data_IF_304013912260
#
_entry.id   IF_304013912260
#
_cell.length_a   1.000
_cell.length_b   1.000
_cell.length_c   1.000
_cell.angle_alpha   90.00
_cell.angle_beta   90.00
_cell.angle_gamma   90.00
#
_symmetry.space_group_name_H-M   'P 1'
#
loop_
_entity.id
_entity.type
_entity.pdbx_description
1 polymer ?
#
# COMPACT_ATOMS: atom_id res chain seq x y z
N UNK A 1 -35.79 50.18 3.44
CA UNK A 1 -36.67 50.14 2.03
C UNK A 1 -36.72 48.75 2.12
N UNK A 2 -37.57 47.89 2.13
CA UNK A 2 -38.99 48.19 1.73
C UNK A 2 -39.84 48.34 0.83
N UNK A 3 -39.79 47.27 -0.20
CA UNK A 3 -41.03 47.29 -1.24
C UNK A 3 -41.06 45.80 -1.43
N UNK A 4 -42.34 44.67 -1.39
CA UNK A 4 -44.11 44.86 -1.46
C UNK A 4 -44.36 44.69 -2.54
N UNK A 5 -44.95 43.41 -3.01
CA UNK A 5 -45.20 42.89 -4.11
C UNK A 5 -46.09 41.74 -4.33
N UNK A 6 -47.66 42.15 -3.97
CA UNK A 6 -48.39 41.19 -3.59
C UNK A 6 -48.81 41.05 -4.85
N UNK A 7 -49.39 39.41 -4.94
CA UNK A 7 -49.98 38.96 -6.11
C UNK A 7 -51.01 37.60 -6.02
N UNK A 8 -52.54 38.25 -5.20
CA UNK A 8 -53.26 37.12 -5.78
C UNK A 8 -53.24 37.05 -7.36
N UNK A 9 -54.27 35.72 -7.36
CA UNK A 9 -55.33 34.42 -6.99
C UNK A 9 -55.39 33.90 -8.05
N UNK A 10 -55.89 32.90 -8.03
CA UNK A 10 -56.69 31.82 -8.04
C UNK A 10 -56.79 30.37 -8.40
N UNK A 11 -58.19 30.21 -7.62
CA UNK A 11 -58.97 28.93 -7.61
C UNK A 11 -58.80 28.10 -8.99
N UNK A 12 -58.80 27.14 -8.91
CA UNK A 12 -59.04 25.73 -9.66
C UNK A 12 -59.74 24.76 -9.01
N UNK A 13 -60.60 23.72 -9.42
CA UNK A 13 -61.60 23.28 -8.64
C UNK A 13 -61.37 21.79 -8.31
N UNK A 14 -61.78 21.61 -7.12
CA UNK A 14 -62.21 19.93 -6.54
C UNK A 14 -62.80 19.07 -7.45
N UNK A 15 -61.76 18.73 -8.81
CA UNK A 15 -63.05 17.36 -9.13
C UNK A 15 -62.97 15.87 -8.26
N UNK A 16 -64.03 15.88 -7.69
CA UNK A 16 -64.14 14.53 -7.34
C UNK A 16 -64.40 13.36 -8.13
N UNK A 17 -63.49 12.44 -7.97
CA UNK A 17 -62.95 11.38 -8.33
C UNK A 17 -64.20 10.29 -7.39
N UNK A 18 -64.67 9.38 -8.44
CA UNK A 18 -65.64 7.74 -7.77
C UNK A 18 -64.25 7.36 -7.58
N UNK A 19 -64.43 6.83 -5.92
CA UNK A 19 -63.56 5.72 -5.75
C UNK A 19 -64.36 4.43 -6.22
N UNK A 20 -63.42 3.95 -7.01
CA UNK A 20 -63.57 2.19 -7.39
C UNK A 20 -63.51 1.59 -6.02
N UNK A 21 -64.56 1.11 -5.37
CA UNK A 21 -64.21 -0.25 -4.70
C UNK A 21 -62.85 -1.16 -4.32
N UNK A 22 -62.23 -1.54 -4.14
CA UNK A 22 -61.09 -2.27 -3.97
C UNK A 22 -61.66 -3.80 -4.26
N UNK A 23 -60.66 -4.40 -5.28
CA UNK A 23 -61.60 -5.82 -5.33
C UNK A 23 -61.11 -6.92 -4.48
N UNK A 24 -60.19 -6.66 -3.58
CA UNK A 24 -59.77 -7.14 -2.30
C UNK A 24 -60.35 -7.62 -1.05
N UNK A 25 -61.94 -6.67 -1.09
CA UNK A 25 -62.55 -6.99 0.16
C UNK A 25 -63.54 -8.06 -0.23
N UNK A 26 -64.48 -8.53 -1.57
CA UNK A 26 -64.80 -9.38 -1.66
C UNK A 26 -64.66 -10.75 -1.77
N UNK A 27 -62.98 -10.79 -1.39
CA UNK A 27 -62.46 -12.15 -1.71
C UNK A 27 -62.68 -12.84 -0.12
N UNK A 28 -62.22 -11.93 1.45
CA UNK A 28 -62.51 -12.21 2.24
C UNK A 28 -63.94 -13.04 2.76
N UNK A 29 -64.68 -12.61 2.57
CA UNK A 29 -66.15 -12.84 2.92
C UNK A 29 -66.17 -14.77 2.63
N UNK A 30 -65.99 -15.05 1.78
CA UNK A 30 -65.95 -16.47 1.39
C UNK A 30 -65.11 -17.58 2.45
N UNK A 31 -64.61 -17.20 3.11
CA UNK A 31 -64.13 -18.11 4.26
C UNK A 31 -62.73 -19.07 3.96
N UNK A 32 -62.40 -18.52 2.52
CA UNK A 32 -61.30 -19.43 1.71
C UNK A 32 -59.75 -19.14 1.65
N UNK A 33 -59.62 -18.07 2.54
CA UNK A 33 -58.11 -17.79 2.87
C UNK A 33 -58.25 -17.85 4.13
N UNK A 34 -57.40 -19.33 4.88
CA UNK A 34 -56.67 -19.11 5.87
C UNK A 34 -55.18 -18.14 5.60
N UNK A 35 -54.75 -17.18 6.13
CA UNK A 35 -53.85 -16.61 5.72
C UNK A 35 -52.73 -17.77 6.78
N UNK A 36 -51.90 -18.37 5.94
CA UNK A 36 -50.90 -19.31 6.45
C UNK A 36 -49.66 -18.44 6.75
N UNK A 37 -49.68 -17.78 8.70
CA UNK A 37 -49.00 -17.65 8.88
C UNK A 37 -47.07 -18.01 8.74
N UNK A 38 -46.91 -19.50 8.10
CA UNK A 38 -45.61 -19.70 8.23
C UNK A 38 -44.99 -18.60 6.68
N UNK A 39 -45.69 -18.31 5.80
CA UNK A 39 -45.18 -17.80 4.47
C UNK A 39 -44.33 -16.27 5.08
N UNK A 40 -44.60 -15.51 5.80
CA UNK A 40 -43.48 -13.99 6.07
C UNK A 40 -42.77 -14.71 6.82
N UNK A 41 -42.68 -15.76 7.79
CA UNK A 41 -41.98 -16.64 8.86
C UNK A 41 -40.27 -16.93 8.29
N UNK A 42 -40.91 -17.97 6.89
CA UNK A 42 -39.98 -18.57 5.84
C UNK A 42 -39.08 -17.75 5.50
N UNK A 43 -39.62 -16.18 4.61
CA UNK A 43 -39.21 -15.54 4.38
C UNK A 43 -37.99 -14.34 4.89
N UNK A 44 -38.13 -14.22 6.15
CA UNK A 44 -37.54 -13.92 7.19
C UNK A 44 -36.66 -14.50 7.31
N UNK A 45 -36.51 -15.97 7.73
CA UNK A 45 -35.51 -16.79 7.94
C UNK A 45 -34.61 -16.49 6.87
N UNK A 46 -35.19 -16.75 5.52
CA UNK A 46 -34.02 -17.29 4.54
C UNK A 46 -33.47 -15.77 4.17
N UNK A 47 -33.66 -14.71 4.55
CA UNK A 47 -33.63 -13.47 4.12
C UNK A 47 -32.15 -13.06 5.22
N UNK A 48 -32.43 -13.77 6.59
CA UNK A 48 -31.57 -13.85 8.12
C UNK A 48 -30.54 -14.39 7.46
N UNK A 49 -30.77 -15.63 6.90
CA UNK A 49 -29.41 -17.12 6.93
C UNK A 49 -29.02 -15.83 5.42
N UNK A 50 -29.36 -15.51 4.60
CA UNK A 50 -28.79 -15.18 3.52
C UNK A 50 -27.86 -14.57 3.68
N UNK A 51 -28.01 -13.07 4.40
CA UNK A 51 -27.38 -12.30 5.26
C UNK A 51 -26.31 -12.32 6.16
N UNK A 52 -26.65 -13.05 6.79
CA UNK A 52 -25.56 -14.04 7.64
C UNK A 52 -24.40 -14.94 6.80
N UNK A 53 -24.99 -15.56 5.46
CA UNK A 53 -23.77 -16.39 5.10
C UNK A 53 -22.96 -15.29 4.42
N UNK A 54 -23.52 -13.57 3.66
CA UNK A 54 -23.10 -12.99 3.00
C UNK A 54 -22.02 -12.15 4.18
N UNK A 55 -22.39 -11.80 5.52
CA UNK A 55 -21.51 -11.48 6.41
C UNK A 55 -20.30 -12.08 6.55
N UNK A 56 -20.38 -13.46 6.59
CA UNK A 56 -19.20 -14.34 6.99
C UNK A 56 -18.68 -14.43 6.28
N UNK A 57 -18.70 -14.32 4.50
CA UNK A 57 -17.95 -14.51 3.86
C UNK A 57 -17.14 -13.59 3.45
N UNK A 58 -17.79 -12.66 3.18
CA UNK A 58 -16.88 -10.50 3.42
C UNK A 58 -16.08 -10.49 4.65
N UNK A 59 -16.42 -11.27 6.20
CA UNK A 59 -15.49 -11.05 7.05
C UNK A 59 -14.34 -12.11 7.03
N UNK A 60 -14.26 -13.91 6.23
CA UNK A 60 -13.64 -14.37 5.93
C UNK A 60 -12.05 -13.66 4.70
N UNK A 61 -12.74 -12.98 3.95
CA UNK A 61 -12.05 -11.97 2.70
C UNK A 61 -10.86 -11.12 3.44
N UNK A 62 -11.72 -9.92 4.17
CA UNK A 62 -11.23 -9.37 5.24
C UNK A 62 -10.08 -9.92 6.11
N UNK A 63 -10.21 -10.94 6.50
CA UNK A 63 -9.20 -11.84 7.52
C UNK A 63 -8.31 -12.02 6.82
N UNK A 64 -8.92 -12.89 5.10
CA UNK A 64 -7.71 -13.31 4.42
C UNK A 64 -6.60 -11.76 3.74
N UNK A 65 -7.28 -10.89 3.50
CA UNK A 65 -6.17 -9.38 2.95
C UNK A 65 -5.64 -9.13 4.20
N UNK A 66 -5.90 -9.41 5.51
CA UNK A 66 -4.97 -8.53 6.74
C UNK A 66 -4.07 -9.88 6.96
N UNK A 67 -3.98 -11.38 6.90
CA UNK A 67 -3.07 -11.83 6.89
C UNK A 67 -2.47 -11.97 5.87
N UNK A 68 -2.48 -11.38 4.54
CA UNK A 68 -1.85 -11.18 3.70
C UNK A 68 -0.84 -10.05 4.07
N UNK A 69 -0.86 -9.29 4.48
CA UNK A 69 -0.31 -8.17 4.74
C UNK A 69 0.77 -8.72 5.91
N UNK A 70 -0.33 -9.31 6.92
CA UNK A 70 0.76 -9.72 8.25
C UNK A 70 1.77 -10.57 7.21
N UNK A 71 1.77 -11.57 6.45
CA UNK A 71 2.60 -12.31 5.69
C UNK A 71 3.83 -11.70 5.46
N UNK A 72 3.58 -10.62 4.64
CA UNK A 72 4.58 -9.70 4.00
C UNK A 72 5.82 -8.90 5.20
N UNK A 73 4.76 -8.76 6.23
CA UNK A 73 5.23 -8.28 7.30
C UNK A 73 6.11 -9.16 7.96
N UNK A 74 6.21 -10.62 7.95
CA UNK A 74 6.69 -11.34 8.63
C UNK A 74 7.83 -11.69 7.69
N UNK A 75 8.04 -11.48 6.35
CA UNK A 75 8.59 -11.69 5.13
C UNK A 75 10.01 -10.78 5.20
N UNK A 76 9.73 -10.04 6.17
CA UNK A 76 11.12 -8.36 6.22
C UNK A 76 12.02 -9.87 6.90
N UNK A 77 11.82 -10.68 7.58
CA UNK A 77 12.46 -10.82 8.45
C UNK A 77 14.18 -12.03 7.82
N UNK A 78 13.22 -12.10 6.66
CA UNK A 78 14.30 -13.10 5.56
C UNK A 78 14.87 -12.30 4.58
N UNK A 79 14.58 -10.62 4.20
CA UNK A 79 15.08 -10.07 3.26
C UNK A 79 15.76 -8.95 3.86
N UNK A 80 15.40 -8.58 4.80
CA UNK A 80 16.08 -7.78 5.37
C UNK A 80 17.29 -7.97 6.76
N UNK A 81 18.04 -9.08 6.03
CA UNK A 81 18.86 -9.63 7.17
C UNK A 81 20.44 -8.39 7.37
N UNK A 82 20.87 -7.98 8.60
CA UNK A 82 21.87 -7.33 8.41
C UNK A 82 23.40 -8.24 7.50
N UNK A 83 24.10 -7.30 6.87
CA UNK A 83 25.31 -7.51 6.60
C UNK A 83 26.50 -7.75 7.61
N UNK A 84 27.09 -8.48 6.91
CA UNK A 84 28.53 -8.85 8.21
C UNK A 84 29.32 -7.42 8.01
N UNK A 85 29.65 -7.00 9.38
CA UNK A 85 29.88 -5.79 9.66
C UNK A 85 31.42 -5.28 8.52
N UNK A 86 31.09 -4.25 8.30
CA UNK A 86 31.79 -3.68 6.91
C UNK A 86 33.45 -3.56 7.23
N UNK A 87 33.71 -3.51 8.79
CA UNK A 87 35.57 -3.70 9.05
C UNK A 87 36.20 -5.07 8.59
N UNK A 88 35.01 -5.99 9.15
CA UNK A 88 35.65 -7.44 8.63
C UNK A 88 35.09 -7.56 7.53
N UNK A 89 34.12 -7.47 6.61
CA UNK A 89 34.51 -7.62 5.05
C UNK A 89 35.51 -6.51 4.59
N UNK A 90 35.55 -5.81 4.46
CA UNK A 90 36.88 -4.75 4.07
C UNK A 90 38.28 -4.89 4.41
N UNK A 91 38.63 -5.62 5.30
CA UNK A 91 39.79 -5.96 6.26
C UNK A 91 40.45 -7.19 6.42
N UNK A 92 39.40 -8.24 6.61
CA UNK A 92 39.73 -9.66 6.35
C UNK A 92 39.08 -10.32 5.23
N UNK A 93 37.95 -9.85 4.86
CA UNK A 93 37.46 -10.91 4.04
C UNK A 93 37.67 -10.46 2.01
N UNK A 94 38.03 -9.32 1.85
CA UNK A 94 38.63 -8.57 0.94
C UNK A 94 40.16 -9.73 0.77
N UNK A 95 41.00 -9.68 1.64
CA UNK A 95 42.71 -10.24 2.27
C UNK A 95 42.44 -11.61 1.63
N UNK A 96 41.51 -12.38 2.39
CA UNK A 96 41.54 -13.57 2.39
C UNK A 96 41.08 -14.18 1.35
N UNK A 97 40.55 -13.14 0.40
CA UNK A 97 39.56 -13.98 -0.77
C UNK A 97 39.77 -13.25 -1.94
N UNK A 98 41.51 -12.71 -1.62
CA UNK A 98 42.03 -12.62 -3.16
C UNK A 98 41.06 -11.28 -4.00
N UNK A 99 40.21 -10.58 -3.12
CA UNK A 99 39.27 -9.35 -4.02
C UNK A 99 37.95 -10.28 -4.99
N UNK A 100 37.94 -11.59 -4.46
CA UNK A 100 36.92 -12.29 -5.00
C UNK A 100 35.34 -12.34 -4.15
N UNK A 101 35.41 -11.65 -2.44
CA UNK A 101 34.02 -11.44 -1.80
C UNK A 101 33.78 -10.07 -1.97
N UNK A 102 34.22 -8.82 -2.35
CA UNK A 102 33.61 -7.79 -3.27
C UNK A 102 32.61 -8.02 -4.06
N UNK A 103 32.93 -8.24 -5.21
CA UNK A 103 31.93 -9.07 -6.28
C UNK A 103 30.79 -9.95 -5.87
N UNK A 104 31.28 -10.90 -4.81
CA UNK A 104 29.60 -11.52 -3.98
C UNK A 104 28.63 -10.51 -3.21
N UNK A 105 29.80 -9.67 -2.20
CA UNK A 105 29.25 -8.23 -1.49
C UNK A 105 28.35 -7.34 -2.57
N UNK A 106 28.80 -6.93 -3.74
CA UNK A 106 27.79 -6.28 -4.67
C UNK A 106 27.02 -6.91 -5.01
N UNK A 107 26.90 -8.09 -6.02
CA UNK A 107 25.69 -8.97 -6.15
C UNK A 107 24.94 -9.15 -5.26
N UNK A 108 25.17 -9.28 -3.68
CA UNK A 108 24.12 -9.43 -2.77
C UNK A 108 23.84 -7.90 -2.10
N UNK A 109 23.73 -6.98 -2.73
CA UNK A 109 23.78 -5.80 -2.44
C UNK A 109 22.87 -4.87 -3.53
N UNK A 110 22.88 -5.53 -4.62
CA UNK A 110 22.05 -5.28 -5.44
C UNK A 110 20.91 -6.24 -5.52
N UNK A 111 20.70 -7.50 -5.30
CA UNK A 111 20.05 -8.50 -5.29
C UNK A 111 18.88 -8.06 -4.01
N UNK A 112 19.28 -7.29 -2.66
CA UNK A 112 18.69 -7.06 -1.45
C UNK A 112 17.92 -6.05 -1.88
N UNK A 113 18.32 -5.14 -2.48
CA UNK A 113 17.59 -3.88 -3.01
C UNK A 113 16.42 -4.35 -4.13
N UNK A 114 16.58 -5.56 -5.40
CA UNK A 114 15.70 -6.17 -5.91
C UNK A 114 14.57 -6.80 -4.71
N UNK A 115 15.16 -7.58 -3.92
CA UNK A 115 14.21 -8.75 -2.91
C UNK A 115 13.64 -7.20 -2.05
N UNK A 116 14.14 -6.08 -1.69
CA UNK A 116 12.96 -5.00 -0.89
C UNK A 116 11.88 -4.61 -1.87
N UNK A 117 12.46 -4.13 -2.73
CA UNK A 117 11.33 -3.33 -4.30
C UNK A 117 10.35 -4.38 -4.12
N UNK A 118 10.16 -5.98 -4.66
CA UNK A 118 8.99 -6.64 -4.93
C UNK A 118 8.64 -6.96 -3.66
N UNK A 119 9.22 -7.19 -2.58
CA UNK A 119 8.12 -7.22 -1.10
C UNK A 119 7.33 -5.73 -1.02
N UNK A 120 7.91 -4.44 -1.17
CA UNK A 120 6.90 -3.69 -1.11
C UNK A 120 5.95 -3.46 -1.88
N UNK A 121 6.10 -3.97 -3.28
CA UNK A 121 4.72 -3.90 -4.13
C UNK A 121 4.28 -4.83 -4.22
N UNK A 122 4.20 -6.00 -3.15
CA UNK A 122 3.52 -7.12 -2.75
C UNK A 122 2.79 -6.50 -1.60
N UNK A 123 3.25 -5.51 -0.80
CA UNK A 123 2.53 -5.08 0.51
C UNK A 123 2.10 -3.98 0.21
N UNK A 124 1.92 -2.88 -0.34
CA UNK A 124 1.34 -2.07 -1.26
C UNK A 124 0.21 -2.11 -1.37
N UNK A 125 -0.03 -3.42 -2.58
CA UNK A 125 -1.46 -3.44 -3.02
C UNK A 125 -2.06 -4.56 -2.04
N UNK A 126 -1.78 -5.63 -1.23
CA UNK A 126 -2.09 -5.89 0.24
C UNK A 126 -2.81 -5.06 1.30
N UNK A 127 -2.03 -3.90 1.24
CA UNK A 127 -2.92 -2.77 1.83
C UNK A 127 -3.73 -2.30 1.27
N UNK A 128 -3.89 -1.83 0.51
CA UNK A 128 -4.97 -1.01 -0.83
C UNK A 128 -5.61 -2.38 -0.78
N UNK A 129 -5.67 -3.63 -0.92
CA UNK A 129 -6.95 -4.43 -0.77
C UNK A 129 -7.55 -4.32 0.31
N UNK A 130 -6.89 -4.52 1.12
CA UNK A 130 -7.51 -4.73 2.65
C UNK A 130 -7.88 -3.56 2.94
N UNK A 131 -7.91 -2.32 2.66
CA UNK A 131 -8.69 -0.79 2.44
C UNK A 131 -9.57 -0.95 1.67
N UNK A 132 -9.84 -2.02 0.18
CA UNK A 132 -10.85 -1.49 -0.46
C UNK A 132 -12.20 -2.61 0.21
N UNK A 133 -11.59 -4.04 0.55
CA UNK A 133 -12.65 -4.51 1.87
C UNK A 133 -13.44 -3.93 2.38
N UNK A 134 -12.69 -3.56 3.69
CA UNK A 134 -12.97 -2.59 4.10
C UNK A 134 -13.95 -1.76 4.33
N UNK A 135 -14.01 -0.77 3.19
CA UNK A 135 -14.75 0.14 2.36
C UNK A 135 -16.25 -0.23 2.00
N UNK A 136 -15.89 -1.85 1.19
CA UNK A 136 -17.41 -2.14 0.41
C UNK A 136 -18.08 -2.63 2.28
N UNK A 137 -17.86 -3.12 3.21
CA UNK A 137 -18.02 -3.67 4.14
C UNK A 137 -18.96 -2.53 4.78
N UNK A 138 -18.59 -1.49 4.85
CA UNK A 138 -19.13 -0.17 5.62
C UNK A 138 -20.22 0.55 4.72
N UNK A 139 -20.15 -0.25 3.15
CA UNK A 139 -20.93 0.88 2.51
C UNK A 139 -20.62 1.85 1.45
N UNK A 140 -19.19 2.61 1.70
CA UNK A 140 -18.91 3.38 1.44
C UNK A 140 -17.44 3.59 0.42
N UNK A 141 -17.53 2.80 -0.33
CA UNK A 141 -16.71 2.15 -1.67
C UNK A 141 -17.11 3.20 -2.53
N UNK A 142 -18.20 3.67 -2.62
CA UNK A 142 -18.80 4.96 -3.82
C UNK A 142 -17.92 5.80 -3.88
N UNK A 143 -18.12 6.54 -2.10
CA UNK A 143 -16.63 7.70 -2.06
C UNK A 143 -15.89 7.94 -1.92
N UNK A 144 -14.86 6.32 -2.34
CA UNK A 144 -13.54 6.29 -1.98
C UNK A 144 -12.72 5.18 -3.15
N UNK A 145 -13.57 4.91 -3.92
CA UNK A 145 -13.01 3.83 -4.97
C UNK A 145 -12.17 4.30 -5.74
N UNK A 146 -12.18 5.92 -6.28
CA UNK A 146 -11.71 6.75 -6.80
C UNK A 146 -10.68 6.96 -6.86
N UNK A 147 -10.34 7.23 -5.29
CA UNK A 147 -9.27 7.45 -4.29
C UNK A 147 -8.48 6.10 -4.35
N UNK A 148 -8.59 5.21 -3.92
CA UNK A 148 -8.31 4.13 -3.91
C UNK A 148 -7.76 3.31 -4.84
N UNK A 149 -8.06 3.67 -6.30
CA UNK A 149 -7.58 3.17 -7.53
C UNK A 149 -6.41 3.86 -8.13
N UNK A 150 -7.10 5.56 -7.65
CA UNK A 150 -5.25 6.75 -7.82
C UNK A 150 -4.22 6.32 -7.04
N UNK A 151 -4.49 5.79 -5.78
CA UNK A 151 -3.43 5.23 -5.08
C UNK A 151 -2.44 3.67 -5.75
N UNK A 152 -3.67 3.28 -6.03
CA UNK A 152 -2.90 1.87 -6.83
C UNK A 152 -1.86 2.22 -8.26
N UNK A 153 -3.02 3.12 -8.42
CA UNK A 153 -2.07 3.50 -10.30
C UNK A 153 -0.75 4.54 -9.84
N UNK A 154 -0.75 5.32 -8.82
CA UNK A 154 0.02 5.78 -8.27
C UNK A 154 1.34 5.13 -7.98
N UNK A 155 0.91 4.02 -6.88
CA UNK A 155 2.15 3.23 -6.90
C UNK A 155 3.08 1.84 -8.19
N UNK A 156 1.45 1.70 -8.59
CA UNK A 156 2.36 0.82 -9.71
C UNK A 156 3.52 1.80 -11.11
N UNK A 157 2.71 2.73 -11.26
CA UNK A 157 3.55 3.80 -11.91
C UNK A 157 4.92 4.36 -11.98
N UNK A 158 4.77 4.12 -10.33
CA UNK A 158 6.01 4.69 -9.62
C UNK A 158 6.83 3.85 -9.34
N UNK A 159 6.61 2.63 -9.50
CA UNK A 159 7.41 1.09 -9.66
C UNK A 159 7.55 1.02 -10.60
N UNK A 160 6.91 1.10 -11.72
CA UNK A 160 7.35 0.70 -13.13
C UNK A 160 8.45 1.54 -13.65
N UNK A 161 8.27 3.34 -13.55
CA UNK A 161 8.87 3.93 -14.09
C UNK A 161 10.24 4.82 -13.56
N UNK A 162 10.16 4.41 -11.45
CA UNK A 162 11.32 5.26 -11.04
C UNK A 162 12.02 3.67 -10.52
N UNK A 163 11.01 3.03 -10.19
CA UNK A 163 12.24 2.01 -8.92
C UNK A 163 12.11 0.35 -10.50
N UNK A 164 12.72 0.95 -11.55
CA UNK A 164 13.01 -0.64 -12.07
C UNK A 164 13.88 -1.53 -11.71
N UNK A 165 13.79 -2.78 -12.07
CA UNK A 165 14.34 -3.58 -11.42
C UNK A 165 15.70 -3.49 -11.76
N UNK A 166 17.07 -3.47 -11.16
CA UNK A 166 18.13 -3.47 -11.37
C UNK A 166 18.95 -4.75 -11.67
N UNK A 167 18.58 -5.88 -11.45
CA UNK A 167 18.35 -7.08 -11.73
C UNK A 167 20.26 -7.18 -11.47
N UNK A 168 20.11 -7.61 -10.03
CA UNK A 168 21.82 -8.05 -9.52
C UNK A 168 22.84 -8.83 -10.50
N UNK A 169 22.40 -9.63 -11.33
CA UNK A 169 23.42 -10.63 -11.76
C UNK A 169 23.78 -9.99 -13.40
N UNK A 170 22.54 -9.29 -13.79
CA UNK A 170 23.20 -8.92 -15.11
C UNK A 170 23.66 -7.57 -14.93
N UNK A 171 23.93 -6.92 -14.31
CA UNK A 171 24.10 -5.34 -13.44
C UNK A 171 25.33 -6.19 -13.42
N UNK A 172 25.87 -6.82 -12.23
CA UNK A 172 27.19 -7.48 -12.34
C UNK A 172 28.19 -8.01 -12.61
N UNK A 173 27.30 -8.77 -14.33
CA UNK A 173 27.80 -9.50 -15.53
C UNK A 173 28.38 -8.38 -16.46
N UNK A 174 27.86 -7.15 -16.47
CA UNK A 174 27.96 -6.20 -17.28
C UNK A 174 29.08 -5.37 -16.30
N UNK A 175 29.19 -5.14 -15.22
CA UNK A 175 30.09 -4.56 -14.71
C UNK A 175 31.56 -5.51 -14.83
N UNK A 176 31.64 -6.66 -15.08
CA UNK A 176 32.76 -7.65 -15.24
C UNK A 176 33.41 -7.66 -17.04
N UNK A 177 32.00 -6.87 -17.89
CA UNK A 177 32.10 -6.60 -19.19
C UNK A 177 32.71 -5.44 -19.64
N UNK A 178 32.59 -4.13 -18.60
CA UNK A 178 32.39 -2.90 -19.24
C UNK A 178 33.74 -2.36 -18.16
N UNK A 179 34.38 -3.35 -17.57
CA UNK A 179 35.77 -3.15 -16.94
C UNK A 179 35.11 -2.02 -15.17
N UNK A 180 33.85 -2.21 -15.21
CA UNK A 180 33.62 -1.45 -13.77
C UNK A 180 32.89 -0.33 -14.10
N UNK A 181 32.70 0.23 -15.02
CA UNK A 181 32.41 1.36 -15.56
C UNK A 181 30.12 0.72 -15.28
N UNK A 182 30.04 0.25 -15.89
CA UNK A 182 28.80 -0.35 -15.58
C UNK A 182 28.47 -0.51 -13.90
N UNK A 183 29.56 -1.08 -13.02
CA UNK A 183 29.73 -0.96 -11.93
C UNK A 183 29.09 0.69 -11.45
N UNK A 184 29.84 1.45 -11.58
CA UNK A 184 29.03 2.80 -11.27
C UNK A 184 27.99 3.27 -11.40
N UNK A 185 27.50 2.79 -12.89
CA UNK A 185 25.89 2.78 -12.96
C UNK A 185 25.33 2.29 -12.14
N UNK A 186 25.40 1.20 -11.78
CA UNK A 186 24.37 0.24 -10.97
C UNK A 186 24.40 0.65 -9.41
N UNK A 187 25.66 1.30 -9.12
CA UNK A 187 25.98 2.17 -7.57
C UNK A 187 24.72 3.59 -7.56
N UNK A 188 25.03 4.09 -8.72
CA UNK A 188 24.66 5.59 -8.74
C UNK A 188 22.92 4.97 -8.79
N UNK A 189 22.57 3.85 -9.44
CA UNK A 189 20.96 3.23 -9.17
C UNK A 189 20.51 2.82 -7.88
N UNK A 190 21.57 1.80 -7.39
CA UNK A 190 21.06 1.77 -6.17
C UNK A 190 21.35 2.88 -4.78
N UNK A 191 21.84 3.87 -4.74
CA UNK A 191 21.76 5.27 -4.38
C UNK A 191 20.86 5.60 -4.40
N UNK A 192 20.18 6.34 -5.56
CA UNK A 192 19.18 6.98 -5.87
C UNK A 192 17.36 6.15 -5.87
N UNK A 193 17.81 4.40 -5.66
CA UNK A 193 16.63 4.12 -5.65
C UNK A 193 16.12 3.74 -3.79
N UNK A 194 17.20 4.23 -3.04
CA UNK A 194 16.93 4.07 -1.45
C UNK A 194 16.04 5.30 -1.36
N UNK A 195 16.76 6.49 -1.93
CA UNK A 195 16.17 7.90 -1.56
C UNK A 195 14.44 7.88 -1.84
N UNK A 196 14.32 7.51 -3.30
CA UNK A 196 13.51 7.55 -4.15
C UNK A 196 11.64 6.68 -3.12
N UNK A 197 12.56 5.40 -3.01
CA UNK A 197 11.64 4.59 -1.97
C UNK A 197 10.88 5.15 -0.92
N UNK A 198 12.02 6.24 -0.24
CA UNK A 198 11.69 6.62 0.61
C UNK A 198 10.41 7.81 0.82
N UNK A 199 10.40 8.43 -0.31
CA UNK A 199 9.86 9.34 -0.93
C UNK A 199 8.45 8.37 -1.30
N UNK A 200 8.61 7.64 -2.32
CA UNK A 200 7.09 6.89 -2.45
C UNK A 200 6.53 6.62 -1.02
N UNK A 201 7.57 5.81 -0.03
CA UNK A 201 6.44 5.84 1.03
C UNK A 201 5.80 6.91 1.71
N UNK A 202 6.50 8.27 1.64
CA UNK A 202 6.07 9.10 2.33
C UNK A 202 4.90 9.34 1.63
N UNK A 203 4.76 9.69 0.25
CA UNK A 203 3.59 9.76 -0.57
C UNK A 203 2.36 8.82 -0.74
N UNK A 204 2.88 7.65 -0.68
CA UNK A 204 1.78 6.53 -0.08
C UNK A 204 1.22 6.63 1.10
N UNK A 205 1.74 7.09 2.27
CA UNK A 205 1.30 6.92 3.66
C UNK A 205 0.38 8.35 3.59
N UNK A 206 1.01 9.45 3.41
CA UNK A 206 -0.22 10.48 3.07
C UNK A 206 -1.43 10.53 2.23
N UNK A 207 -1.20 10.04 1.51
CA UNK A 207 -2.76 9.51 0.42
C UNK A 207 -3.52 8.45 1.21
N UNK A 208 -2.81 7.22 1.70
CA UNK A 208 -3.21 6.43 2.61
C UNK A 208 -3.78 7.00 3.71
N UNK A 209 -3.39 8.03 4.28
CA UNK A 209 -4.22 8.04 5.48
C UNK A 209 -4.93 9.55 5.23
N UNK A 210 -5.77 10.06 3.81
CA UNK A 210 -6.32 10.89 3.61
C UNK A 210 -8.04 9.97 3.50
N UNK A 211 -7.34 8.91 2.19
CA UNK A 211 -8.38 7.55 2.53
C UNK A 211 -8.88 7.20 3.73
N UNK A 212 -8.13 6.92 4.31
CA UNK A 212 -8.47 6.24 6.08
C UNK A 212 -9.11 7.14 6.76
N UNK A 213 -8.75 8.53 6.54
CA UNK A 213 -9.69 9.34 7.04
C UNK A 213 -10.70 9.64 6.48
N UNK A 214 -10.88 9.66 5.48
CA UNK A 214 -12.26 9.70 4.91
C UNK A 214 -13.36 8.40 5.32
N UNK A 215 -12.60 7.14 5.20
CA UNK A 215 -13.34 5.89 5.85
C UNK A 215 -13.70 5.85 7.18
N UNK A 216 -13.05 6.94 8.09
CA UNK A 216 -13.32 6.92 9.94
C UNK A 216 -12.24 5.88 10.08
N UNK A 217 -11.25 5.09 9.34
CA UNK A 217 -10.40 3.98 9.79
C UNK A 217 -9.73 4.72 11.04
N UNK A 218 -9.04 5.51 10.87
CA UNK A 218 -8.06 6.10 11.57
C UNK A 218 -8.26 7.64 11.91
N UNK A 219 -7.70 7.95 13.90
CA UNK A 219 -7.93 9.19 13.90
C UNK A 219 -6.67 10.45 13.81
N UNK A 220 -5.62 9.64 13.35
CA UNK A 220 -4.63 10.04 13.40
C UNK A 220 -3.61 9.66 11.95
N UNK A 221 -3.12 10.62 11.80
CA UNK A 221 -2.59 10.31 10.17
C UNK A 221 -0.97 9.72 10.69
N UNK A 222 -0.74 8.45 9.58
CA UNK A 222 0.70 7.60 9.84
C UNK A 222 1.60 8.85 8.62
N UNK A 223 2.45 9.23 9.87
CA UNK A 223 3.31 9.72 9.21
C UNK A 223 4.95 9.41 8.98
N UNK A 224 5.80 9.32 8.05
CA UNK A 224 6.81 8.35 7.72
C UNK A 224 7.57 9.86 7.58
N UNK A 225 8.84 9.16 8.29
CA UNK A 225 10.24 10.52 8.50
C UNK A 225 11.14 10.00 7.15
N UNK A 226 11.42 10.56 6.55
CA UNK A 226 12.45 10.62 4.88
C UNK A 226 13.95 10.86 6.01
N UNK A 227 14.84 9.70 6.12
CA UNK A 227 15.56 9.91 5.81
C UNK A 227 17.40 10.58 5.45
N UNK A 228 16.93 11.88 6.17
CA UNK A 228 17.46 13.21 4.71
C UNK A 228 19.30 12.35 4.80
N UNK A 229 19.94 11.54 5.59
CA UNK A 229 21.14 11.43 5.69
C UNK A 229 21.29 10.26 3.59
N UNK A 230 20.21 10.26 3.28
CA UNK A 230 20.41 8.94 2.54
C UNK A 230 20.06 10.19 0.92
N UNK A 231 19.75 11.67 1.16
CA UNK A 231 19.85 12.17 -0.30
C UNK A 231 21.13 12.82 -0.31
N UNK A 232 21.81 12.11 -1.39
CA UNK A 232 23.27 11.96 -1.66
C UNK A 232 23.25 12.20 -3.37
N UNK A 233 24.24 13.22 -3.37
CA UNK A 233 24.51 13.36 -5.22
C UNK A 233 26.01 12.27 -5.47
N UNK A 234 25.21 11.57 -6.47
CA UNK A 234 26.52 10.64 -6.55
C UNK A 234 27.50 11.71 -7.41
N UNK A 235 27.57 12.86 -7.96
CA UNK A 235 28.62 13.31 -8.75
C UNK A 235 29.05 13.61 -7.55
N UNK A 236 29.02 14.21 -6.81
CA UNK A 236 30.16 14.51 -5.26
C UNK A 236 31.08 13.54 -4.64
N UNK A 237 30.31 12.70 -4.91
CA UNK A 237 30.82 11.42 -4.35
C UNK A 237 31.97 10.92 -5.10
N UNK A 238 31.12 10.58 -6.30
CA UNK A 238 32.22 10.05 -7.37
C UNK A 238 33.47 11.27 -7.64
N UNK A 239 33.40 12.50 -7.46
CA UNK A 239 34.67 13.59 -7.33
C UNK A 239 35.33 13.71 -6.66
N UNK A 240 34.73 13.45 -5.35
CA UNK A 240 35.51 13.33 -4.38
C UNK A 240 36.78 11.87 -4.01
N UNK A 241 36.04 10.86 -4.90
CA UNK A 241 36.92 9.59 -4.86
C UNK A 241 37.65 9.89 -5.94
N UNK A 242 37.73 10.35 -6.85
CA UNK A 242 38.73 11.02 -7.81
C UNK A 242 39.73 12.02 -7.19
N UNK A 243 39.23 13.27 -6.66
CA UNK A 243 40.08 13.72 -5.84
C UNK A 243 40.96 12.97 -4.72
N UNK A 244 40.76 12.52 -4.27
CA UNK A 244 40.87 11.88 -2.71
C UNK A 244 41.83 10.68 -3.03
N UNK A 245 42.01 10.34 -4.38
CA UNK A 245 42.89 9.19 -4.86
C UNK A 245 42.07 7.79 -4.44
N UNK A 246 40.71 7.81 -4.50
CA UNK A 246 40.31 6.57 -4.18
C UNK A 246 39.92 6.61 -2.66
N UNK A 247 40.68 7.47 -1.94
CA UNK A 247 40.35 7.31 0.08
C UNK A 247 38.71 7.45 0.02
N UNK A 248 38.57 8.24 -0.67
CA UNK A 248 36.59 8.79 -0.23
C UNK A 248 35.65 7.70 -0.48
N UNK A 249 36.15 6.70 -1.94
CA UNK A 249 35.78 5.66 -2.14
C UNK A 249 35.18 4.68 -1.13
N UNK A 250 36.28 4.30 -0.08
CA UNK A 250 35.60 3.24 1.03
C UNK A 250 34.69 3.99 1.72
N UNK A 251 35.13 5.46 2.24
CA UNK A 251 33.96 5.97 2.78
C UNK A 251 32.37 5.39 2.50
N UNK A 252 32.17 5.95 0.70
CA UNK A 252 31.22 5.45 0.28
C UNK A 252 30.64 4.28 0.36
N UNK A 253 31.87 3.35 -0.16
CA UNK A 253 31.56 2.17 0.44
C UNK A 253 30.74 1.96 1.89
N UNK A 254 31.46 2.25 2.73
CA UNK A 254 30.93 2.13 4.41
C UNK A 254 29.44 2.03 4.24
N UNK A 255 29.30 3.42 3.90
CA UNK A 255 27.86 4.21 3.36
C UNK A 255 27.00 3.46 2.77
N UNK A 256 27.32 2.59 1.96
CA UNK A 256 26.17 2.36 0.78
C UNK A 256 25.89 0.37 1.70
N UNK A 257 26.75 0.39 2.37
CA UNK A 257 26.28 -1.00 3.26
C UNK A 257 25.66 -0.97 4.41
N UNK A 258 25.54 0.38 5.15
CA UNK A 258 25.19 0.82 6.46
C UNK A 258 23.59 0.83 5.95
N UNK A 259 23.74 1.99 4.51
CA UNK A 259 22.35 2.52 3.97
C UNK A 259 20.80 2.32 4.74
N UNK A 260 20.42 1.02 4.41
CA UNK A 260 19.78 -0.23 4.40
C UNK A 260 19.43 0.00 5.92
N UNK A 261 20.30 -0.53 6.91
CA UNK A 261 20.21 -0.53 8.23
C UNK A 261 19.50 0.89 9.21
N UNK A 262 20.07 1.55 8.31
CA UNK A 262 19.15 3.21 8.77
C UNK A 262 17.78 3.30 8.58
N UNK A 263 17.21 2.91 7.57
CA UNK A 263 15.84 2.49 6.72
C UNK A 263 15.17 1.83 7.70
N UNK A 264 15.51 0.32 7.41
CA UNK A 264 14.94 -0.65 8.05
C UNK A 264 13.94 -0.43 9.44
N UNK A 265 14.54 0.35 10.07
CA UNK A 265 13.60 0.34 11.45
C UNK A 265 12.58 1.46 11.23
N UNK A 266 12.63 2.65 10.23
CA UNK A 266 11.54 3.47 10.47
C UNK A 266 10.97 2.93 9.57
N UNK A 267 10.89 1.99 8.34
CA UNK A 267 9.78 1.29 7.36
C UNK A 267 9.30 0.40 8.25
N UNK A 268 10.01 -0.45 9.25
CA UNK A 268 9.29 -1.66 10.18
C UNK A 268 7.93 -0.58 11.09
N UNK A 269 8.81 0.43 11.41
CA UNK A 269 8.00 1.06 12.45
C UNK A 269 6.44 1.17 11.76
N UNK A 270 6.39 1.76 10.33
CA UNK A 270 5.22 2.44 9.92
C UNK A 270 4.51 1.26 9.37
N UNK A 271 5.09 -0.02 8.99
CA UNK A 271 4.16 -1.25 8.75
C UNK A 271 3.68 -1.59 9.65
N UNK A 272 4.34 -1.95 10.81
CA UNK A 272 3.78 -2.04 12.14
C UNK A 272 2.57 -1.43 12.62
N UNK A 273 2.59 0.10 12.35
CA UNK A 273 1.24 1.17 12.36
C UNK A 273 0.09 0.28 11.92
N UNK A 274 0.51 0.31 10.74
CA UNK A 274 -0.62 -0.01 9.46
C UNK A 274 -0.97 -1.12 9.64
N UNK A 275 0.10 -2.58 10.00
CA UNK A 275 -1.05 -3.69 10.42
C UNK A 275 -1.70 -3.61 11.55
N UNK A 276 -1.16 -2.79 12.69
CA UNK A 276 -2.04 -2.49 13.84
C UNK A 276 -3.40 -1.98 13.57
N UNK A 277 -3.20 -0.91 12.87
CA UNK A 277 -4.70 -0.19 12.33
C UNK A 277 -5.84 -0.98 11.87
N UNK A 278 -4.81 -1.83 10.99
CA UNK A 278 -5.65 -2.91 10.02
C UNK A 278 -6.53 -4.02 11.08
N UNK A 279 -5.58 -4.39 12.08
CA UNK A 279 -6.17 -5.70 12.75
C UNK A 279 -7.08 -4.83 14.31
N UNK A 280 -7.06 -3.68 14.12
CA UNK A 280 -7.77 -3.15 15.44
C UNK A 280 -9.52 -2.77 14.59
N UNK A 281 -9.41 -2.82 13.09
CA UNK A 281 -10.79 -2.60 12.35
C UNK A 281 -11.42 -3.92 11.84
N UNK A 282 -10.80 -5.01 11.52
CA UNK A 282 -10.97 -5.92 11.75
C UNK A 282 -11.80 -6.73 12.28
#
# INVERSE_FOLDING_TARGET
>A
MSVSGAGEEAVDEVGSVPVRPDPKMELSRRGLWSPSGNMLDESRESFRTSLRTHRLGALMDQLQAVQQVDRYVHERRTTDQKFIGWGIYFFFLTWITLGIYPLVMAYRRLNRADLFRDRRVCYYNAVIEASKQHAEEHGQYDACHDDLNDLQRFTTERFEDEHKPIKAGLSLFLSFITFGIYGCIATYRLMRFWWQIQLTEQDFDEKLSLIWTKLGIVRYPVTFRPVDDLNRSFGMHFLLSFVTLGVYGLVWDYRLHTDPEKLYPEMHSTEDAILNTLRNVS
#
